data_IF_012889516430
#
_entry.id   IF_012889516430
#
_cell.length_a   1.000
_cell.length_b   1.000
_cell.length_c   1.000
_cell.angle_alpha   90.00
_cell.angle_beta   90.00
_cell.angle_gamma   90.00
#
_symmetry.space_group_name_H-M   'P 1'
#
loop_
_entity.id
_entity.type
_entity.pdbx_description
1 polymer ?
#
# COMPACT_ATOMS: atom_id res chain seq x y z
N UNK A 1 8.98 -4.14 -9.71
CA UNK A 1 8.67 -3.09 -10.15
C UNK A 1 7.34 -3.00 -11.13
N UNK A 2 6.85 -3.89 -11.15
CA UNK A 2 5.88 -4.27 -12.40
C UNK A 2 5.91 -3.76 -13.56
N UNK A 3 7.42 -3.45 -14.24
CA UNK A 3 7.10 -2.69 -15.10
C UNK A 3 7.20 -3.85 -16.51
N UNK A 4 6.21 -3.29 -17.24
CA UNK A 4 5.71 -4.19 -18.93
C UNK A 4 6.54 -3.35 -19.68
N UNK A 5 6.89 -2.38 -19.67
CA UNK A 5 7.57 -1.53 -21.25
C UNK A 5 6.89 -0.78 -21.62
N UNK A 6 5.29 -0.94 -21.29
CA UNK A 6 4.16 -0.06 -21.42
C UNK A 6 4.10 1.72 -21.21
N UNK A 7 5.60 1.58 -19.75
CA UNK A 7 5.62 3.10 -19.22
C UNK A 7 4.25 3.50 -18.86
N UNK A 8 3.68 2.71 -18.04
CA UNK A 8 2.96 3.84 -17.40
C UNK A 8 2.75 4.61 -15.97
N UNK A 9 2.30 5.30 -15.79
CA UNK A 9 2.63 6.45 -14.95
C UNK A 9 2.65 5.91 -13.26
N UNK A 10 2.30 5.07 -12.76
CA UNK A 10 2.77 4.48 -11.56
C UNK A 10 3.85 3.66 -11.78
N UNK A 11 4.21 2.59 -12.49
CA UNK A 11 5.40 2.32 -12.95
C UNK A 11 6.97 3.28 -12.24
N UNK A 12 6.44 3.83 -12.72
CA UNK A 12 7.73 5.33 -12.09
C UNK A 12 8.05 5.54 -10.80
N UNK A 13 6.58 5.47 -9.55
CA UNK A 13 6.11 5.98 -8.63
C UNK A 13 5.72 4.90 -7.71
N UNK A 14 6.79 4.38 -7.21
CA UNK A 14 6.69 3.20 -6.07
C UNK A 14 7.03 3.07 -5.25
N UNK A 15 6.52 2.80 -4.01
CA UNK A 15 7.08 1.99 -2.49
C UNK A 15 6.66 3.21 -1.65
N UNK A 16 6.56 2.59 0.13
CA UNK A 16 6.87 3.27 1.17
C UNK A 16 7.39 2.33 1.66
N UNK A 17 7.55 2.39 3.50
CA UNK A 17 8.22 2.01 4.33
C UNK A 17 7.12 2.19 5.73
N UNK A 18 7.21 1.27 6.31
CA UNK A 18 6.79 1.76 8.05
C UNK A 18 7.78 1.01 8.87
N UNK A 19 7.94 1.62 9.76
CA UNK A 19 8.21 1.05 10.95
C UNK A 19 7.43 1.16 11.91
N UNK A 20 7.45 -0.24 12.35
CA UNK A 20 6.10 -0.23 13.63
C UNK A 20 6.51 -1.57 14.71
N UNK A 21 6.02 -1.53 16.02
CA UNK A 21 5.98 -3.09 16.92
C UNK A 21 4.38 -3.78 15.98
N UNK A 22 4.63 -5.19 15.21
CA UNK A 22 3.48 -5.62 14.68
C UNK A 22 2.98 -6.38 15.98
N UNK A 23 3.75 -7.07 16.54
CA UNK A 23 3.52 -7.99 17.46
C UNK A 23 3.92 -7.84 19.14
N UNK A 24 3.96 -6.98 19.43
CA UNK A 24 4.17 -6.25 20.70
C UNK A 24 5.45 -6.86 21.79
N UNK A 25 6.20 -6.64 21.02
CA UNK A 25 7.82 -7.00 21.30
C UNK A 25 8.85 -6.37 21.67
N UNK A 26 8.26 -5.01 21.45
CA UNK A 26 9.09 -3.76 21.40
C UNK A 26 10.49 -3.69 20.31
N UNK A 27 10.72 -4.31 19.76
CA UNK A 27 11.53 -4.61 18.25
C UNK A 27 10.52 -4.38 17.06
N UNK A 28 11.10 -2.82 16.97
CA UNK A 28 10.61 -2.09 15.40
C UNK A 28 10.59 -3.23 14.02
N UNK A 29 9.49 -3.69 13.60
CA UNK A 29 9.53 -4.09 12.25
C UNK A 29 9.43 -3.49 11.15
N UNK A 30 9.27 -4.02 10.17
CA UNK A 30 9.21 -3.82 8.88
C UNK A 30 8.74 -3.80 7.66
N UNK A 31 7.63 -2.62 7.48
CA UNK A 31 6.71 -2.85 6.32
C UNK A 31 7.31 -2.32 5.14
N UNK A 32 7.39 -2.72 3.96
CA UNK A 32 7.50 -2.53 3.00
C UNK A 32 6.49 -2.49 1.95
N UNK A 33 5.99 -1.50 1.04
CA UNK A 33 5.39 -1.33 0.08
C UNK A 33 5.75 -1.20 -1.48
N UNK A 34 5.39 -2.05 -2.73
CA UNK A 34 5.51 -1.38 -4.03
C UNK A 34 4.23 -1.88 -4.73
N UNK A 35 5.00 -1.48 -6.41
CA UNK A 35 4.17 -1.85 -6.97
C UNK A 35 4.42 -3.13 -7.48
N UNK A 36 3.35 -3.42 -8.28
CA UNK A 36 3.38 -5.81 -8.58
C UNK A 36 3.41 -5.02 -10.25
N UNK A 37 3.08 -6.67 -10.69
CA UNK A 37 2.59 -6.46 -12.07
C UNK A 37 1.25 -6.80 -12.55
N UNK A 38 1.23 -6.06 -13.56
CA UNK A 38 -0.59 -5.86 -13.70
C UNK A 38 -1.14 -7.15 -14.26
N UNK A 39 -2.61 -6.94 -13.81
CA UNK A 39 -3.29 -7.93 -14.04
C UNK A 39 -3.46 -8.23 -15.70
N UNK A 40 -3.14 -8.18 -16.45
CA UNK A 40 -3.20 -8.06 -17.76
C UNK A 40 -1.58 -8.22 -18.25
N UNK A 41 -0.26 -8.53 -17.07
CA UNK A 41 0.57 -8.95 -17.50
C UNK A 41 1.37 -10.39 -17.23
N UNK A 42 1.15 -11.58 -18.31
CA UNK A 42 1.03 -12.64 -18.06
C UNK A 42 2.98 -13.08 -18.08
N UNK A 43 3.30 -12.28 -18.18
CA UNK A 43 4.99 -12.52 -17.56
C UNK A 43 5.43 -12.82 -16.55
N UNK A 44 4.45 -13.37 -15.60
CA UNK A 44 4.80 -13.45 -14.43
C UNK A 44 5.58 -14.17 -13.52
N UNK A 45 6.77 -13.41 -12.54
CA UNK A 45 7.29 -14.20 -11.99
C UNK A 45 6.76 -14.38 -10.47
N UNK A 46 6.86 -15.00 -9.38
CA UNK A 46 6.09 -14.44 -7.88
C UNK A 46 6.42 -12.83 -7.52
N UNK A 47 6.12 -12.22 -8.03
CA UNK A 47 6.14 -10.46 -7.63
C UNK A 47 5.32 -10.55 -6.82
N UNK A 48 6.12 -10.26 -5.62
CA UNK A 48 5.54 -9.24 -4.45
C UNK A 48 5.70 -8.13 -4.19
N UNK A 49 4.44 -7.46 -4.11
CA UNK A 49 3.97 -6.39 -3.84
C UNK A 49 4.35 -5.59 -2.48
N UNK A 50 4.35 -6.13 -1.84
CA UNK A 50 4.32 -6.34 -0.21
C UNK A 50 5.14 -7.20 0.76
N UNK A 51 6.03 -6.52 1.41
CA UNK A 51 6.92 -7.45 2.16
C UNK A 51 6.92 -6.96 3.56
N UNK A 52 6.38 -8.08 4.90
CA UNK A 52 6.82 -8.10 5.87
C UNK A 52 7.43 -9.07 6.98
N UNK A 53 8.58 -8.01 7.63
CA UNK A 53 9.49 -8.66 8.19
C UNK A 53 9.56 -8.34 9.88
N UNK A 54 9.46 -9.61 10.08
CA UNK A 54 9.73 -9.46 11.82
C UNK A 54 11.21 -9.06 12.42
N UNK A 55 11.44 -8.03 12.81
CA UNK A 55 12.45 -7.99 14.05
C UNK A 55 12.87 -8.98 15.28
N UNK A 56 13.21 -9.74 15.11
CA UNK A 56 13.97 -10.69 16.26
C UNK A 56 15.15 -10.08 16.69
N UNK A 57 15.35 -9.56 17.42
CA UNK A 57 16.50 -8.84 17.93
C UNK A 57 17.28 -8.36 17.13
N UNK A 58 17.18 -7.71 16.50
CA UNK A 58 17.70 -7.11 15.12
C UNK A 58 17.88 -8.02 13.69
N UNK A 59 17.28 -9.41 13.94
CA UNK A 59 17.59 -10.13 12.30
C UNK A 59 15.99 -10.47 11.64
N UNK A 60 15.83 -9.51 11.25
CA UNK A 60 14.50 -9.46 10.00
C UNK A 60 14.58 -10.82 9.28
N UNK A 61 13.13 -11.28 9.68
CA UNK A 61 12.59 -12.49 9.27
C UNK A 61 11.44 -12.23 8.21
N UNK A 62 11.43 -12.64 6.97
CA UNK A 62 9.97 -12.52 6.09
C UNK A 62 8.86 -13.40 6.76
N UNK A 63 8.18 -12.75 7.36
CA UNK A 63 6.37 -13.07 8.02
C UNK A 63 5.07 -12.68 6.52
N UNK A 64 5.73 -12.18 5.33
CA UNK A 64 4.58 -11.67 4.29
C UNK A 64 3.93 -12.75 4.09
N UNK A 65 3.82 -14.20 4.21
CA UNK A 65 3.02 -15.11 3.86
C UNK A 65 2.84 -15.64 5.54
N UNK A 66 1.67 -15.92 5.46
CA UNK A 66 0.75 -16.56 6.53
C UNK A 66 0.51 -14.75 7.87
N UNK A 67 0.90 -13.65 7.34
CA UNK A 67 1.04 -12.55 8.28
C UNK A 67 -0.63 -11.83 8.21
N UNK A 68 -1.33 -12.65 6.59
CA UNK A 68 -2.61 -12.36 6.56
C UNK A 68 -2.75 -10.99 5.33
N UNK A 69 -1.83 -10.63 4.85
CA UNK A 69 -1.26 -8.94 4.44
C UNK A 69 -1.79 -9.37 2.79
N UNK A 70 -2.10 -8.70 1.92
CA UNK A 70 -3.33 -9.38 0.39
C UNK A 70 -1.81 -8.66 -0.19
N UNK A 71 -1.95 -10.10 -1.06
CA UNK A 71 -0.84 -10.27 -2.28
C UNK A 71 -0.99 -9.36 -3.54
N UNK A 72 -1.92 -8.67 -3.49
CA UNK A 72 -2.61 -8.47 -4.31
C UNK A 72 -3.09 -6.97 -4.55
N UNK A 73 -2.14 -5.85 -3.69
CA UNK A 73 -2.18 -4.86 -3.74
C UNK A 73 -1.36 -4.07 -4.49
N UNK A 74 -1.79 -2.85 -4.74
CA UNK A 74 -0.48 -2.08 -5.65
C UNK A 74 -0.60 -1.19 -4.76
N UNK A 75 0.29 -1.15 -3.58
CA UNK A 75 0.45 -0.44 -2.54
C UNK A 75 1.18 1.33 -2.60
N UNK A 76 1.28 2.20 -2.11
CA UNK A 76 1.86 3.26 -2.36
C UNK A 76 2.47 3.37 -0.97
N UNK A 77 1.72 3.81 -0.09
CA UNK A 77 1.80 3.95 1.43
C UNK A 77 1.25 3.71 2.57
N UNK A 78 2.13 3.10 3.56
CA UNK A 78 1.21 2.57 4.39
C UNK A 78 0.93 3.54 5.74
N UNK A 79 0.52 3.58 6.05
CA UNK A 79 -0.20 4.67 7.62
C UNK A 79 -0.63 3.52 8.80
N UNK A 80 -0.19 3.87 9.91
CA UNK A 80 0.01 2.81 10.96
C UNK A 80 -0.70 3.84 12.21
N UNK A 81 -1.68 2.88 13.20
CA UNK A 81 -2.31 3.11 13.86
C UNK A 81 -3.83 2.28 14.59
N UNK A 82 -3.39 2.48 16.02
CA UNK A 82 -4.60 1.84 16.91
C UNK A 82 -5.95 2.17 16.32
N UNK A 83 -6.83 1.97 15.16
CA UNK A 83 -8.08 2.04 14.84
C UNK A 83 -8.96 2.12 15.64
N UNK A 84 -8.92 0.57 16.32
CA UNK A 84 -10.07 0.06 17.00
C UNK A 84 -9.84 -0.10 18.55
N UNK A 85 -8.57 0.31 18.99
CA UNK A 85 -8.35 0.89 20.38
C UNK A 85 -8.01 -0.56 21.79
N UNK A 86 -7.55 -1.74 20.40
CA UNK A 86 -7.41 -2.77 21.61
C UNK A 86 -6.02 -3.21 21.65
N UNK A 87 -5.04 -2.25 20.95
CA UNK A 87 -3.85 -1.73 21.48
C UNK A 87 -2.60 -2.09 20.52
N UNK A 88 -3.28 -2.70 19.69
CA UNK A 88 -2.24 -3.56 18.17
C UNK A 88 -2.11 -2.41 17.80
N UNK A 89 -1.20 -2.34 16.75
CA UNK A 89 -0.59 -1.41 15.51
C UNK A 89 -1.45 -2.06 14.48
N UNK A 90 -2.68 -1.44 14.12
CA UNK A 90 -3.07 -1.79 12.40
C UNK A 90 -2.23 -1.31 11.26
N UNK A 91 -2.86 -1.30 9.79
CA UNK A 91 -2.10 -1.00 8.75
C UNK A 91 -3.32 -0.36 7.91
N UNK A 92 -3.08 1.10 7.90
CA UNK A 92 -3.78 1.21 6.63
C UNK A 92 -2.77 1.42 4.67
N UNK A 93 -3.20 0.68 3.81
CA UNK A 93 -2.46 0.86 2.66
C UNK A 93 -3.24 1.72 1.70
N UNK A 94 -2.61 3.37 1.38
CA UNK A 94 -3.40 3.77 0.16
C UNK A 94 -2.71 2.98 -0.79
N UNK A 95 -3.49 2.54 -1.84
CA UNK A 95 -3.11 1.93 -3.05
C UNK A 95 -3.46 2.69 -4.56
N UNK A 96 -3.32 2.43 -5.51
CA UNK A 96 -3.78 1.87 -6.84
C UNK A 96 -4.86 1.37 -7.35
N UNK A 97 -6.70 1.94 -7.23
CA UNK A 97 -7.21 0.60 -6.89
C UNK A 97 -8.34 1.43 -5.19
N UNK A 98 -8.44 0.45 -5.15
CA UNK A 98 -9.58 0.40 -3.90
C UNK A 98 -8.04 0.55 -2.83
N UNK A 99 -8.28 1.30 -1.17
CA UNK A 99 -7.20 1.39 -0.25
C UNK A 99 -7.60 0.16 0.39
N UNK A 100 -6.75 -0.16 1.38
CA UNK A 100 -7.35 -1.33 2.53
C UNK A 100 -6.51 -0.59 3.94
N UNK A 101 -7.78 -1.51 4.57
CA UNK A 101 -7.63 -1.00 5.81
C UNK A 101 -7.12 -3.20 6.62
N UNK A 102 -6.27 -2.73 7.51
CA UNK A 102 -5.91 -3.89 7.81
C UNK A 102 -5.99 -4.14 9.53
N UNK A 103 -6.70 -5.11 10.28
CA UNK A 103 -6.54 -5.03 11.64
C UNK A 103 -5.93 -6.19 12.36
N UNK A 104 -5.32 -5.55 13.06
CA UNK A 104 -3.70 -6.93 13.93
C UNK A 104 -4.61 -7.24 14.78
N UNK A 105 -3.72 -8.45 15.05
CA UNK A 105 -4.15 -9.48 16.20
C UNK A 105 -2.98 -9.91 16.32
N UNK A 106 -1.70 -9.39 17.08
CA UNK A 106 -0.62 -9.84 17.71
C UNK A 106 0.49 -10.32 15.96
N UNK A 107 0.70 -9.44 14.90
CA UNK A 107 1.38 -9.45 14.24
C UNK A 107 0.59 -10.52 12.56
N UNK A 108 -0.59 -10.71 12.76
CA UNK A 108 -1.34 -11.73 12.04
C UNK A 108 -3.08 -10.42 11.61
N UNK A 109 -2.79 -10.17 10.56
CA UNK A 109 -3.81 -9.25 9.70
C UNK A 109 -5.32 -9.28 9.40
N UNK A 110 -6.24 -8.78 9.38
CA UNK A 110 -7.39 -9.27 8.57
C UNK A 110 -7.64 -7.81 7.98
N UNK A 111 -8.02 -8.47 6.98
CA UNK A 111 -8.59 -7.10 5.99
C UNK A 111 -10.11 -6.69 6.49
N UNK A 112 -10.15 -5.59 6.52
CA UNK A 112 -11.79 -4.88 6.25
C UNK A 112 -12.20 -4.71 5.60
N UNK A 113 -13.34 -5.41 5.37
CA UNK A 113 -14.19 -5.03 3.83
C UNK A 113 -14.39 -4.00 3.60
N UNK A 114 -13.69 -3.01 2.22
CA UNK A 114 -14.37 -1.64 1.56
C UNK A 114 -13.19 -0.67 2.64
N UNK A 115 -12.22 -1.18 3.69
CA UNK A 115 -11.77 -0.27 4.49
C UNK A 115 -12.63 0.03 5.23
N UNK A 116 -13.87 -0.37 5.94
CA UNK A 116 -14.59 0.34 6.65
C UNK A 116 -15.51 1.55 5.87
N UNK A 117 -15.31 1.61 4.61
CA UNK A 117 -15.98 2.93 3.46
C UNK A 117 -14.97 3.45 3.39
N UNK A 118 -13.88 3.51 3.71
CA UNK A 118 -12.45 4.14 3.17
C UNK A 118 -11.63 3.85 1.87
N UNK A 119 -12.36 2.83 1.27
CA UNK A 119 -11.56 2.17 0.24
C UNK A 119 -11.50 3.07 -0.84
N UNK A 120 -12.79 3.80 -0.98
CA UNK A 120 -12.25 4.63 -2.31
C UNK A 120 -12.70 3.96 -3.47
N UNK A 121 -12.59 5.05 -4.71
CA UNK A 121 -13.02 4.28 -5.97
C UNK A 121 -12.29 3.32 -6.39
N UNK A 122 -12.32 2.44 -7.51
CA UNK A 122 -11.65 1.27 -8.37
C UNK A 122 -10.54 2.50 -9.03
N UNK A 123 -10.99 3.16 -9.55
CA UNK A 123 -9.56 4.45 -9.87
C UNK A 123 -9.00 5.21 -9.24
N UNK A 124 -9.22 5.02 -8.22
CA UNK A 124 -8.61 6.19 -7.09
C UNK A 124 -7.05 5.58 -7.22
N UNK A 125 -5.87 7.02 -6.76
CA UNK A 125 -4.23 6.84 -6.92
C UNK A 125 -4.29 7.34 -5.48
N UNK A 126 -4.24 6.74 -4.39
CA UNK A 126 -4.09 6.94 -2.95
C UNK A 126 -2.01 6.66 -2.72
N UNK A 127 -2.01 8.07 -2.56
CA UNK A 127 -0.62 8.47 -2.64
C UNK A 127 0.09 8.82 -1.19
N UNK A 128 -0.27 8.96 -0.13
CA UNK A 128 -0.08 8.87 1.00
C UNK A 128 -1.47 8.86 1.91
N UNK A 129 -1.39 8.57 3.38
CA UNK A 129 -2.21 8.43 4.43
C UNK A 129 -1.69 8.77 5.60
N UNK A 130 -2.49 9.24 6.33
CA UNK A 130 -2.17 9.29 8.02
C UNK A 130 -3.24 9.26 9.13
N UNK A 131 -3.08 8.68 10.15
CA UNK A 131 -4.04 8.44 11.10
C UNK A 131 -3.75 9.56 12.22
N UNK A 132 -4.29 10.37 12.86
CA UNK A 132 -4.49 11.32 13.86
C UNK A 132 -5.79 12.05 14.32
N UNK A 133 -6.10 12.05 15.72
CA UNK A 133 -7.18 12.86 16.16
C UNK A 133 -7.37 13.87 15.86
N UNK A 134 -8.29 14.09 14.66
CA UNK A 134 -8.71 15.47 14.60
C UNK A 134 -9.29 16.40 14.90
N UNK A 135 -10.51 15.79 16.17
CA UNK A 135 -11.45 16.82 16.84
C UNK A 135 -11.28 16.24 18.12
N UNK A 136 -10.57 15.74 18.72
CA UNK A 136 -10.12 15.26 20.17
C UNK A 136 -10.60 14.24 20.73
N UNK A 137 -11.56 13.42 20.43
CA UNK A 137 -12.55 12.61 20.91
C UNK A 137 -12.21 11.24 21.44
N UNK A 138 -11.01 11.73 21.05
CA UNK A 138 -9.63 10.10 21.54
C UNK A 138 -9.70 8.94 20.22
N UNK A 139 -10.42 8.67 19.20
CA UNK A 139 -10.43 8.13 18.20
C UNK A 139 -9.05 8.56 17.17
N UNK A 140 -9.03 7.96 16.43
CA UNK A 140 -7.98 7.56 15.47
C UNK A 140 -9.08 8.26 14.24
N UNK A 141 -8.82 9.48 13.58
CA UNK A 141 -9.50 9.90 12.23
C UNK A 141 -8.49 9.33 11.19
N UNK A 142 -8.99 9.19 9.79
CA UNK A 142 -7.94 9.06 8.71
C UNK A 142 -8.19 10.31 7.97
N UNK A 143 -7.15 10.83 7.09
CA UNK A 143 -6.66 11.07 5.44
C UNK A 143 -5.59 10.66 4.81
N UNK A 144 -6.48 10.70 3.93
CA UNK A 144 -5.87 10.18 2.42
C UNK A 144 -5.57 11.21 1.45
N UNK A 145 -4.40 11.10 0.94
CA UNK A 145 -4.30 12.15 -0.21
C UNK A 145 -4.24 11.58 -1.16
N UNK A 146 -5.17 11.79 -2.45
CA UNK A 146 -5.24 11.31 -3.29
C UNK A 146 -4.52 11.76 -4.50
N UNK A 147 -3.70 11.15 -5.68
CA UNK A 147 -3.09 11.84 -6.15
C UNK A 147 -3.79 12.24 -7.70
N UNK A 148 -4.33 11.48 -8.34
CA UNK A 148 -5.17 11.21 -9.50
C UNK A 148 -6.19 10.56 -9.59
N UNK A 149 -7.00 10.78 -10.63
CA UNK A 149 -7.94 9.75 -10.98
C UNK A 149 -7.17 8.74 -12.53
N UNK A 150 -6.74 7.09 -11.88
CA UNK A 150 -6.15 6.59 -12.71
C UNK A 150 -6.24 4.92 -13.23
N UNK A 151 -6.40 4.84 -14.70
CA UNK A 151 -6.85 3.40 -15.13
C UNK A 151 -5.91 3.67 -16.50
N UNK A 152 -5.52 2.60 -16.93
CA UNK A 152 -4.67 1.92 -18.36
C UNK A 152 -5.47 2.77 -19.24
N UNK A 153 -6.19 2.60 -19.89
CA UNK A 153 -6.67 3.40 -20.70
C UNK A 153 -6.64 4.95 -20.52
N UNK A 154 -6.59 5.83 -19.37
CA UNK A 154 -6.48 7.17 -18.91
C UNK A 154 -5.28 7.03 -18.95
N UNK A 155 -3.66 6.36 -19.09
CA UNK A 155 -2.99 6.95 -18.90
C UNK A 155 -2.32 6.71 -20.74
N UNK A 156 -2.90 5.40 -21.57
CA UNK A 156 -2.58 5.36 -22.20
C UNK A 156 -2.76 6.68 -23.40
N UNK A 157 -3.83 6.73 -23.46
CA UNK A 157 -4.80 8.40 -24.16
C UNK A 157 -4.05 9.59 -23.77
N UNK A 158 -3.37 9.61 -22.57
CA UNK A 158 -2.76 11.12 -21.97
C UNK A 158 -1.72 11.17 -23.13
N UNK A 159 -0.96 10.01 -23.41
CA UNK A 159 0.46 9.90 -24.04
C UNK A 159 1.39 10.69 -23.97
N UNK A 160 1.74 11.40 -22.99
CA UNK A 160 2.67 12.61 -22.45
C UNK A 160 4.14 11.93 -23.77
N UNK A 161 4.53 12.95 -24.64
CA UNK A 161 5.52 12.19 -25.32
C UNK A 161 6.56 13.28 -25.02
N UNK A 162 8.07 13.15 -24.67
CA UNK A 162 8.88 13.86 -24.96
C UNK A 162 9.42 14.14 -26.87
N UNK A 163 9.26 15.27 -27.37
CA UNK A 163 9.62 15.77 -28.30
C UNK A 163 8.82 14.86 -29.61
N UNK A 164 7.68 14.63 -29.08
CA UNK A 164 6.93 13.75 -29.71
C UNK A 164 7.22 12.26 -30.84
N UNK A 165 8.09 11.74 -29.84
CA UNK A 165 8.26 9.75 -29.88
C UNK A 165 8.37 9.30 -28.79
N UNK A 166 8.65 9.21 -27.85
CA UNK A 166 8.25 8.41 -26.56
C UNK A 166 7.84 9.03 -25.46
N UNK A 167 7.34 7.94 -24.67
CA UNK A 167 6.19 8.26 -23.46
C UNK A 167 7.40 9.31 -22.35
N UNK A 168 6.91 10.22 -21.88
CA UNK A 168 7.65 10.91 -21.01
C UNK A 168 8.27 10.16 -20.12
N UNK A 169 7.53 9.40 -19.35
CA UNK A 169 7.85 8.94 -18.06
C UNK A 169 8.03 7.12 -18.62
N UNK A 170 9.55 6.76 -18.23
CA UNK A 170 10.08 5.54 -18.64
C UNK A 170 11.06 5.56 -19.17
#
# INVERSE_FOLDING_TARGET
>A
SGATGEKLLPETMVGGVAWFDMDGDQDPDLLLTGGRSWPWDNSIGEDRSLGLYRNDAGQFVDVTLGSGFPQDAYAMGPAIGDVDGDGDLDVFLGCLGRDRLLLNDGGIFSEVPNAGGAGGPDEAWSSSSGFFDYDRDGDLDLFVCRYVQWSRTIDLELAFTLNGTDRAYG
#
